data_IF_053930370748
#
_entry.id   IF_053930370748
#
_cell.length_a   1.000
_cell.length_b   1.000
_cell.length_c   1.000
_cell.angle_alpha   90.00
_cell.angle_beta   90.00
_cell.angle_gamma   90.00
#
_symmetry.space_group_name_H-M   'P 1'
#
loop_
_entity.id
_entity.type
_entity.pdbx_description
1 polymer ?
#
# COMPACT_ATOMS: atom_id res chain seq x y z
N UNK A 1 -20.07 14.55 20.98
CA UNK A 1 -20.96 14.30 20.78
C UNK A 1 -21.28 13.66 19.96
N UNK A 2 -21.94 12.22 19.44
CA UNK A 2 -22.38 11.40 18.20
C UNK A 2 -23.52 11.76 17.85
N UNK A 3 -24.81 12.39 18.84
CA UNK A 3 -25.84 12.95 17.70
C UNK A 3 -26.79 11.57 18.50
N UNK A 4 -26.25 10.04 18.89
CA UNK A 4 -26.86 8.95 19.26
C UNK A 4 -27.88 8.92 20.68
N UNK A 5 -27.83 9.93 21.41
CA UNK A 5 -28.46 10.28 22.46
C UNK A 5 -29.04 11.90 22.65
N UNK A 6 -30.37 11.54 23.07
CA UNK A 6 -30.92 12.58 23.43
C UNK A 6 -31.22 12.94 24.86
N UNK A 7 -31.57 13.74 25.21
CA UNK A 7 -31.74 14.57 26.79
C UNK A 7 -33.00 15.39 26.61
N UNK A 8 -33.75 14.90 27.75
CA UNK A 8 -35.34 15.81 27.86
C UNK A 8 -34.98 17.34 28.40
N UNK A 9 -35.69 17.99 28.38
CA UNK A 9 -35.15 19.55 29.53
C UNK A 9 -36.41 19.17 30.44
N UNK A 10 -36.41 18.28 30.79
CA UNK A 10 -37.40 17.84 32.57
C UNK A 10 -36.80 18.20 33.23
N UNK A 11 -37.37 18.17 34.55
CA UNK A 11 -36.59 17.88 35.75
C UNK A 11 -37.25 16.19 36.78
N UNK A 12 -36.79 15.25 36.80
CA UNK A 12 -35.06 15.52 36.64
C UNK A 12 -34.66 15.05 34.92
N UNK A 13 -34.08 15.25 34.33
CA UNK A 13 -33.28 15.10 33.31
C UNK A 13 -33.09 13.36 32.73
N UNK A 14 -34.04 13.39 31.95
CA UNK A 14 -33.49 12.28 31.46
C UNK A 14 -33.04 12.13 30.00
N UNK A 15 -32.12 10.73 29.96
CA UNK A 15 -31.59 10.30 28.70
C UNK A 15 -31.75 9.49 27.76
N UNK A 16 -32.36 9.29 27.03
CA UNK A 16 -32.92 8.24 26.16
C UNK A 16 -31.44 7.92 24.57
N UNK A 17 -31.85 6.61 24.45
CA UNK A 17 -30.81 6.43 22.90
C UNK A 17 -31.71 6.31 21.99
N UNK A 18 -31.53 6.61 20.78
CA UNK A 18 -32.16 6.63 19.56
C UNK A 18 -31.52 4.62 19.36
N UNK A 19 -33.13 4.35 18.75
CA UNK A 19 -33.32 2.93 17.67
C UNK A 19 -31.69 2.61 17.11
N UNK A 20 -31.08 1.50 17.67
CA UNK A 20 -30.12 0.99 17.07
C UNK A 20 -29.85 1.18 15.71
N UNK A 21 -30.84 0.75 14.62
CA UNK A 21 -30.72 0.96 13.05
C UNK A 21 -30.56 2.70 12.74
N UNK A 22 -31.34 3.25 13.16
CA UNK A 22 -30.98 5.17 13.54
C UNK A 22 -29.37 5.30 13.76
N UNK A 23 -28.98 4.93 14.75
CA UNK A 23 -27.74 5.04 15.50
C UNK A 23 -26.54 4.84 14.36
N UNK A 24 -27.06 3.82 13.91
CA UNK A 24 -25.68 2.73 13.08
C UNK A 24 -26.05 4.06 11.77
N UNK A 25 -27.15 4.52 11.27
CA UNK A 25 -27.59 5.22 9.87
C UNK A 25 -26.92 6.81 10.05
N UNK A 26 -27.16 7.36 11.53
CA UNK A 26 -25.90 8.57 11.62
C UNK A 26 -25.11 8.52 12.08
N UNK A 27 -23.90 7.34 12.25
CA UNK A 27 -22.63 7.03 12.40
C UNK A 27 -22.22 7.22 10.87
N UNK A 28 -22.71 6.39 10.29
CA UNK A 28 -22.30 6.09 8.86
C UNK A 28 -22.51 7.45 7.23
N UNK A 29 -23.91 8.18 8.36
CA UNK A 29 -23.95 9.52 7.36
C UNK A 29 -22.79 10.47 8.19
N UNK A 30 -22.40 10.81 9.16
CA UNK A 30 -21.61 11.48 9.41
C UNK A 30 -20.07 11.25 8.66
N UNK A 31 -19.92 9.95 8.64
CA UNK A 31 -18.54 9.80 8.05
C UNK A 31 -18.73 10.02 6.49
N UNK A 32 -19.54 9.56 5.94
CA UNK A 32 -19.94 9.91 4.74
C UNK A 32 -19.91 11.69 4.16
N UNK A 33 -20.27 12.17 5.16
CA UNK A 33 -20.30 13.53 5.10
C UNK A 33 -19.04 14.41 5.33
N UNK A 34 -18.10 13.65 6.36
CA UNK A 34 -16.68 13.51 6.34
C UNK A 34 -16.00 13.42 5.27
N UNK A 35 -16.01 12.22 4.54
CA UNK A 35 -15.52 11.85 3.21
C UNK A 35 -15.31 13.04 2.29
N UNK A 36 -16.76 13.78 2.11
CA UNK A 36 -17.56 14.80 1.06
C UNK A 36 -17.25 16.07 1.42
N UNK A 37 -16.37 15.97 2.46
CA UNK A 37 -15.35 17.51 3.51
C UNK A 37 -14.39 17.28 2.70
N UNK A 38 -13.64 16.29 2.93
CA UNK A 38 -11.85 15.78 2.29
C UNK A 38 -11.92 15.77 0.97
N UNK A 39 -12.87 15.79 -0.02
CA UNK A 39 -12.93 15.35 -1.57
C UNK A 39 -13.18 17.38 -1.84
N UNK A 40 -13.96 17.96 -0.90
CA UNK A 40 -13.53 19.39 -1.19
C UNK A 40 -12.65 20.50 -1.08
N UNK A 41 -11.96 19.86 0.25
CA UNK A 41 -10.89 20.17 0.65
C UNK A 41 -9.79 20.39 -0.73
N UNK A 42 -9.46 18.74 -0.93
CA UNK A 42 -8.49 18.23 -2.19
C UNK A 42 -8.75 19.37 -3.46
N UNK A 43 -9.35 19.82 -3.56
CA UNK A 43 -10.16 20.65 -4.47
C UNK A 43 -9.48 21.65 -4.13
N UNK A 44 -9.90 22.66 -3.44
CA UNK A 44 -9.41 23.95 -2.87
C UNK A 44 -7.54 23.71 -3.11
N UNK A 45 -7.31 22.80 -2.24
CA UNK A 45 -5.71 22.78 -2.46
C UNK A 45 -5.46 22.40 -3.87
N UNK A 46 -5.63 21.50 -4.53
CA UNK A 46 -5.15 21.80 -6.17
C UNK A 46 -5.43 23.00 -6.92
N UNK A 47 -6.28 23.72 -6.64
CA UNK A 47 -6.34 25.00 -6.79
C UNK A 47 -5.75 25.96 -6.43
N UNK A 48 -5.25 25.69 -4.94
CA UNK A 48 -4.30 27.01 -4.80
C UNK A 48 -2.92 26.61 -4.75
N UNK A 49 -2.80 25.23 -5.15
CA UNK A 49 -0.99 24.36 -5.91
C UNK A 49 -0.99 24.94 -7.50
N UNK A 50 -1.95 25.21 -8.36
CA UNK A 50 -1.79 25.81 -9.92
C UNK A 50 -1.48 27.49 -9.76
N UNK A 51 -1.59 28.09 -8.39
CA UNK A 51 -1.60 29.29 -8.18
C UNK A 51 0.14 29.52 -8.00
N UNK A 52 0.98 28.57 -7.26
CA UNK A 52 2.25 28.52 -6.97
C UNK A 52 3.05 28.80 -8.32
N UNK A 53 3.80 29.48 -8.62
CA UNK A 53 4.54 29.71 -9.34
C UNK A 53 5.80 28.91 -9.56
N UNK A 54 6.08 28.19 -10.70
CA UNK A 54 6.93 27.34 -10.97
C UNK A 54 8.14 27.60 -11.22
N UNK A 55 9.66 27.18 -10.74
CA UNK A 55 10.39 28.10 -10.96
C UNK A 55 11.19 26.72 -11.88
N UNK A 56 11.41 27.15 -12.97
CA UNK A 56 11.85 26.01 -14.04
C UNK A 56 13.52 26.37 -13.84
N UNK A 57 14.00 25.19 -12.84
CA UNK A 57 15.30 25.68 -13.25
C UNK A 57 15.40 24.83 -14.87
N UNK A 58 16.88 25.23 -15.28
CA UNK A 58 17.01 25.26 -16.91
C UNK A 58 17.03 23.64 -17.31
N UNK A 59 17.28 22.98 -16.01
CA UNK A 59 17.60 21.79 -15.82
C UNK A 59 16.72 20.41 -15.15
N UNK A 60 16.07 19.88 -15.71
CA UNK A 60 14.93 18.78 -15.11
C UNK A 60 15.37 17.72 -14.86
N UNK A 61 17.06 17.73 -13.67
CA UNK A 61 17.38 16.61 -13.47
C UNK A 61 16.56 16.40 -12.17
N UNK A 62 16.35 15.23 -12.65
CA UNK A 62 14.97 14.06 -11.80
C UNK A 62 16.13 13.66 -10.40
N UNK A 63 15.47 15.02 -9.32
CA UNK A 63 16.28 14.91 -8.00
C UNK A 63 15.95 13.46 -7.79
N UNK A 64 16.99 12.74 -6.94
CA UNK A 64 16.73 11.16 -6.44
C UNK A 64 16.22 11.93 -4.88
N UNK A 65 15.27 11.36 -4.62
CA UNK A 65 14.19 11.60 -3.42
C UNK A 65 14.58 10.56 -2.72
N UNK A 66 14.07 10.99 -1.28
CA UNK A 66 13.92 9.92 -0.14
C UNK A 66 12.57 10.21 0.83
N UNK A 67 11.96 9.04 1.08
CA UNK A 67 10.61 9.04 1.54
C UNK A 67 10.58 8.17 2.62
N UNK A 68 10.21 8.26 3.90
CA UNK A 68 9.72 7.58 4.77
C UNK A 68 9.01 7.85 5.20
N UNK A 69 7.96 6.53 5.06
CA UNK A 69 6.68 5.70 5.02
C UNK A 69 6.38 5.41 6.59
N UNK A 70 5.51 5.67 7.35
CA UNK A 70 4.95 5.09 8.52
C UNK A 70 3.72 4.49 8.64
N UNK A 71 3.37 3.61 8.99
CA UNK A 71 2.14 3.25 9.38
C UNK A 71 1.56 2.42 7.76
N UNK A 72 0.37 1.49 8.26
CA UNK A 72 -0.19 0.93 6.94
C UNK A 72 -0.79 1.24 6.45
N UNK A 73 -1.39 2.65 6.76
CA UNK A 73 -2.12 3.61 5.42
C UNK A 73 -1.03 4.11 4.86
N UNK A 74 -0.36 5.00 5.18
CA UNK A 74 0.55 5.33 4.30
C UNK A 74 1.42 4.40 3.34
N UNK A 75 2.17 3.23 3.62
CA UNK A 75 2.46 2.12 3.19
C UNK A 75 1.04 1.73 1.79
N UNK A 76 0.15 1.31 2.39
CA UNK A 76 -1.03 1.15 1.45
C UNK A 76 -1.30 1.51 0.15
N UNK A 77 -1.12 3.18 0.99
CA UNK A 77 -1.31 4.34 -0.39
C UNK A 77 -0.53 4.17 -1.26
N UNK A 78 0.68 4.53 -0.87
CA UNK A 78 1.91 4.20 -1.65
C UNK A 78 2.60 3.15 -2.96
N UNK A 79 1.90 1.83 -2.33
CA UNK A 79 1.61 0.95 -3.12
C UNK A 79 0.99 1.01 -4.34
N UNK A 80 -0.71 1.43 -3.84
CA UNK A 80 -1.54 1.40 -4.86
C UNK A 80 -1.52 2.52 -5.64
N UNK A 81 -0.77 3.50 -5.33
CA UNK A 81 -0.21 5.03 -6.44
C UNK A 81 1.12 4.12 -7.36
N UNK A 82 1.75 3.23 -6.73
CA UNK A 82 2.76 2.53 -7.80
C UNK A 82 2.25 1.63 -8.82
N UNK A 83 1.24 1.12 -7.99
CA UNK A 83 0.75 -0.42 -8.95
C UNK A 83 -0.66 0.74 -9.84
N UNK A 84 -1.11 1.48 -9.69
CA UNK A 84 -2.21 2.03 -10.55
C UNK A 84 -1.27 2.96 -11.39
N UNK A 85 0.03 3.17 -11.28
CA UNK A 85 0.78 4.12 -12.41
C UNK A 85 2.03 3.22 -12.90
N UNK A 86 2.01 2.59 -13.06
CA UNK A 86 2.99 1.30 -13.84
C UNK A 86 2.73 1.24 -14.96
N UNK A 87 3.91 1.16 -15.96
CA UNK A 87 3.84 1.43 -17.67
C UNK A 87 4.44 -0.24 -17.83
N UNK A 88 5.25 -0.58 -17.15
CA UNK A 88 6.52 -2.07 -17.87
C UNK A 88 6.24 -3.15 -17.03
N UNK A 89 7.08 -3.03 -15.78
CA UNK A 89 7.08 -4.37 -14.91
C UNK A 89 7.34 -3.85 -13.41
N UNK A 90 6.39 -4.80 -12.48
CA UNK A 90 6.65 -4.48 -10.91
C UNK A 90 7.12 -5.84 -10.45
N UNK A 91 7.92 -5.31 -9.43
CA UNK A 91 8.67 -6.95 -8.81
C UNK A 91 8.55 -6.60 -7.52
N UNK A 92 7.91 -8.02 -7.06
CA UNK A 92 7.89 -7.85 -5.45
C UNK A 92 8.99 -9.06 -5.04
N UNK A 93 9.30 -8.85 -3.98
CA UNK A 93 9.67 -10.04 -3.04
C UNK A 93 9.34 -9.58 -1.46
N UNK A 94 8.76 -10.95 -1.39
CA UNK A 94 8.76 -10.88 0.19
C UNK A 94 8.31 -12.28 0.59
N UNK A 95 8.28 -11.95 1.89
CA UNK A 95 8.33 -13.31 2.92
C UNK A 95 6.55 -13.99 2.69
N UNK A 96 6.38 -15.20 3.64
CA UNK A 96 4.78 -15.18 3.62
C UNK A 96 3.96 -14.04 4.32
N UNK A 97 4.56 -13.89 5.48
CA UNK A 97 4.01 -12.67 6.17
C UNK A 97 3.46 -11.42 5.67
N UNK A 98 4.41 -11.18 4.41
CA UNK A 98 4.05 -10.06 3.77
C UNK A 98 3.23 -9.81 2.54
N UNK A 99 3.09 -11.44 2.40
CA UNK A 99 2.10 -11.52 0.95
C UNK A 99 0.93 -11.88 1.93
N UNK A 100 0.50 -12.24 2.91
CA UNK A 100 -0.74 -12.49 3.79
C UNK A 100 -0.88 -11.27 3.77
N UNK A 101 -0.29 -10.08 4.44
CA UNK A 101 -0.65 -8.72 5.08
C UNK A 101 -0.80 -7.85 3.54
N UNK A 102 -0.34 -8.21 2.10
CA UNK A 102 -0.51 -7.68 1.50
C UNK A 102 -1.87 -7.75 0.70
N UNK A 103 -2.86 -9.35 0.31
CA UNK A 103 -3.36 -10.04 0.26
C UNK A 103 -4.63 -9.42 1.03
N UNK A 104 -5.13 -9.28 2.31
CA UNK A 104 -6.01 -8.65 2.97
C UNK A 104 -6.29 -7.07 2.75
N UNK A 105 -5.25 -6.48 2.10
CA UNK A 105 -5.20 -4.96 1.35
C UNK A 105 -5.53 -4.82 -0.21
N UNK A 106 -5.89 -6.17 -0.81
CA UNK A 106 -6.96 -6.46 -2.40
C UNK A 106 -5.58 -5.97 -3.18
N UNK A 107 -4.20 -5.87 -2.40
CA UNK A 107 -2.96 -5.10 -3.40
C UNK A 107 -2.74 -6.56 -4.92
N UNK A 108 -3.10 -7.81 -4.45
CA UNK A 108 -3.18 -8.71 -5.69
C UNK A 108 -4.55 -8.59 -6.66
N UNK A 109 -5.43 -8.24 -6.29
CA UNK A 109 -6.70 -7.61 -7.16
C UNK A 109 -5.90 -6.58 -8.48
N UNK A 110 -5.41 -6.30 -8.06
CA UNK A 110 -4.90 -4.85 -9.46
C UNK A 110 -4.17 -5.62 -10.15
N UNK A 111 -3.39 -6.91 -10.11
CA UNK A 111 -2.46 -7.55 -10.86
C UNK A 111 -3.50 -8.38 -11.92
N UNK A 112 -4.38 -8.79 -11.19
CA UNK A 112 -5.34 -9.61 -11.95
C UNK A 112 -6.55 -8.79 -13.12
N UNK A 113 -6.82 -7.58 -12.41
CA UNK A 113 -7.68 -6.92 -13.64
C UNK A 113 -6.49 -6.30 -14.19
N UNK A 114 -5.44 -5.59 -14.42
CA UNK A 114 -4.97 -4.85 -15.49
C UNK A 114 -3.75 -5.53 -16.30
N UNK A 115 -3.85 -6.74 -16.35
CA UNK A 115 -2.82 -7.79 -16.82
C UNK A 115 -1.84 -7.11 -17.10
N UNK A 116 -1.46 -5.98 -16.24
CA UNK A 116 0.22 -5.53 -16.18
C UNK A 116 1.21 -6.68 -16.38
N UNK A 117 2.67 -6.44 -16.47
CA UNK A 117 3.48 -7.50 -15.98
C UNK A 117 4.30 -6.99 -14.98
N UNK A 118 4.44 -8.88 -13.95
CA UNK A 118 4.70 -8.29 -12.76
C UNK A 118 5.47 -10.01 -12.41
N UNK A 119 6.56 -9.55 -11.36
CA UNK A 119 7.31 -11.01 -11.13
C UNK A 119 6.64 -10.82 -9.53
N UNK A 120 6.23 -12.35 -9.02
CA UNK A 120 6.44 -12.22 -7.33
C UNK A 120 8.06 -13.08 -7.01
N UNK A 121 8.71 -13.04 -5.75
CA UNK A 121 9.34 -14.03 -5.40
C UNK A 121 8.84 -13.97 -3.92
N UNK A 122 8.00 -15.15 -3.61
CA UNK A 122 7.33 -15.56 -2.02
C UNK A 122 8.14 -16.74 -1.83
N UNK A 123 8.10 -15.74 -0.19
CA UNK A 123 8.43 -16.98 0.84
C UNK A 123 6.93 -17.86 1.08
N UNK A 124 6.77 -19.00 0.41
CA UNK A 124 5.41 -19.77 0.74
C UNK A 124 5.36 -21.20 1.06
N UNK A 125 4.52 -21.64 1.70
CA UNK A 125 4.23 -22.84 2.11
C UNK A 125 2.86 -23.52 1.40
N UNK A 126 2.72 -24.69 1.21
CA UNK A 126 1.97 -25.45 1.00
C UNK A 126 0.22 -25.08 1.42
N UNK A 127 0.38 -24.20 2.78
CA UNK A 127 -0.52 -23.70 3.19
C UNK A 127 -1.18 -22.50 2.72
N UNK A 128 -0.22 -21.28 2.12
CA UNK A 128 -0.51 -20.17 1.26
C UNK A 128 -0.61 -20.36 0.49
N UNK A 129 -0.15 -21.07 -0.62
CA UNK A 129 -0.35 -21.13 -2.23
C UNK A 129 -1.80 -20.55 -2.67
N UNK A 130 -2.40 -20.52 -1.91
CA UNK A 130 -3.93 -20.13 -2.13
C UNK A 130 -3.89 -18.28 -3.00
N UNK A 131 -3.04 -18.00 -2.04
CA UNK A 131 -2.69 -16.06 -2.36
C UNK A 131 -2.94 -16.12 -3.81
N UNK A 132 -1.97 -16.54 -4.63
CA UNK A 132 -1.82 -16.44 -5.85
C UNK A 132 -2.75 -17.38 -6.81
N UNK A 133 -4.07 -18.02 -6.13
CA UNK A 133 -4.26 -18.66 -7.00
C UNK A 133 -4.97 -17.86 -8.48
N UNK A 134 -5.56 -16.36 -8.28
CA UNK A 134 -6.24 -15.69 -9.51
C UNK A 134 -4.68 -15.36 -10.36
N UNK A 135 -3.45 -15.49 -10.22
CA UNK A 135 -2.59 -15.05 -10.44
C UNK A 135 -1.74 -16.21 -11.91
N UNK A 136 -1.13 -15.53 -12.73
CA UNK A 136 -0.31 -16.31 -14.15
C UNK A 136 0.70 -16.59 -13.09
N UNK A 137 0.65 -18.13 -13.00
CA UNK A 137 1.61 -18.72 -11.94
C UNK A 137 3.16 -19.03 -12.45
N UNK A 138 3.46 -18.25 -13.50
CA UNK A 138 4.51 -18.62 -14.70
C UNK A 138 5.44 -17.16 -14.19
N UNK A 139 4.55 -16.43 -13.51
CA UNK A 139 4.76 -14.94 -13.12
C UNK A 139 5.49 -14.90 -11.39
N UNK A 140 5.48 -16.07 -10.48
CA UNK A 140 5.37 -16.55 -9.58
C UNK A 140 6.40 -17.32 -8.87
N UNK A 141 7.53 -17.31 -8.36
CA UNK A 141 8.61 -18.16 -7.66
C UNK A 141 8.58 -18.05 -6.25
N UNK A 142 9.46 -19.16 -5.82
CA UNK A 142 9.53 -19.61 -4.57
C UNK A 142 10.59 -19.08 -4.38
N UNK A 143 10.94 -18.23 -2.89
CA UNK A 143 12.09 -17.91 -2.68
C UNK A 143 13.17 -18.90 -1.75
N UNK A 144 13.83 -18.80 -1.92
CA UNK A 144 15.25 -20.01 -1.04
C UNK A 144 14.96 -19.98 0.28
N UNK A 145 14.90 -21.26 1.11
CA UNK A 145 14.41 -20.89 2.08
C UNK A 145 15.67 -20.76 3.17
N UNK A 146 17.09 -20.09 2.40
CA UNK A 146 17.74 -19.32 2.80
C UNK A 146 18.04 -17.90 2.80
N UNK A 147 16.80 -17.61 2.39
CA UNK A 147 16.83 -15.99 2.54
C UNK A 147 15.93 -15.38 3.83
N UNK A 148 16.52 -14.68 4.16
CA UNK A 148 16.06 -14.46 5.96
C UNK A 148 14.27 -13.31 5.99
N UNK A 149 13.69 -13.69 6.01
CA UNK A 149 12.55 -13.78 6.28
C UNK A 149 11.91 -11.66 6.41
N UNK A 150 13.24 -11.20 6.45
CA UNK A 150 12.95 -9.72 6.85
C UNK A 150 13.44 -8.80 5.40
N UNK A 151 13.57 -9.60 4.22
CA UNK A 151 13.47 -8.71 2.90
C UNK A 151 12.32 -8.67 2.77
N UNK A 152 12.07 -7.48 2.20
CA UNK A 152 10.58 -6.88 1.43
C UNK A 152 10.58 -5.80 1.22
N UNK A 153 10.77 -5.65 -0.44
CA UNK A 153 10.47 -4.40 -1.29
C UNK A 153 9.88 -4.99 -2.50
N UNK A 154 9.44 -3.98 -3.25
CA UNK A 154 8.72 -3.45 -4.79
C UNK A 154 9.65 -2.71 -5.37
N UNK A 155 9.45 -2.87 -6.76
CA UNK A 155 10.03 -1.99 -7.27
C UNK A 155 9.18 -1.89 -8.82
N UNK A 156 9.08 -0.80 -9.15
CA UNK A 156 7.84 -0.20 -10.18
C UNK A 156 9.19 0.18 -11.17
N UNK A 157 8.91 -0.44 -12.51
CA UNK A 157 9.47 0.19 -13.98
C UNK A 157 10.90 0.82 -13.73
N UNK A 158 11.81 0.10 -13.33
CA UNK A 158 13.14 0.21 -13.04
C UNK A 158 13.21 1.86 -12.56
N UNK A 159 12.57 2.86 -11.70
CA UNK A 159 12.94 4.13 -11.94
C UNK A 159 12.09 4.15 -10.13
N UNK A 160 11.68 3.33 -9.57
CA UNK A 160 10.97 3.63 -7.59
C UNK A 160 10.95 2.64 -7.65
N UNK A 161 11.28 2.48 -5.97
CA UNK A 161 11.49 1.07 -5.01
C UNK A 161 11.05 1.71 -3.65
N UNK A 162 10.31 0.57 -3.37
CA UNK A 162 9.89 0.45 -2.03
C UNK A 162 10.35 -0.71 -0.89
N UNK A 163 11.04 0.00 0.08
CA UNK A 163 11.69 -0.83 1.04
C UNK A 163 11.54 -1.17 2.57
N UNK A 164 11.18 -1.99 2.85
CA UNK A 164 10.04 -2.00 4.46
C UNK A 164 11.67 -2.30 4.94
N UNK A 165 10.96 -1.56 6.28
CA UNK A 165 12.36 -1.83 7.37
C UNK A 165 11.52 -2.61 8.76
N UNK A 166 11.67 -3.52 8.65
CA UNK A 166 10.94 -4.74 9.29
C UNK A 166 11.39 -4.77 11.20
N UNK A 167 12.38 -3.51 11.33
CA UNK A 167 12.78 -3.09 12.66
C UNK A 167 12.85 -2.01 13.51
N UNK A 168 11.31 -1.53 12.84
CA UNK A 168 11.15 -0.36 14.10
C UNK A 168 10.32 -0.88 15.21
N UNK A 169 11.25 -0.33 16.38
CA UNK A 169 10.42 -0.14 17.89
C UNK A 169 9.02 -0.68 18.37
N UNK A 170 7.84 -0.89 17.76
CA UNK A 170 6.61 -1.49 17.62
C UNK A 170 6.79 -2.80 16.61
N UNK A 171 5.48 -3.37 16.65
CA UNK A 171 5.41 -4.94 16.23
C UNK A 171 4.15 -4.30 15.63
N UNK A 172 3.73 -3.56 15.51
CA UNK A 172 2.40 -3.10 14.71
C UNK A 172 2.28 -1.70 14.18
N UNK A 173 3.51 -0.59 14.24
CA UNK A 173 3.63 -0.14 13.14
C UNK A 173 4.60 -0.22 11.89
N UNK A 174 3.82 -0.43 10.45
CA UNK A 174 5.08 -0.82 9.54
C UNK A 174 6.01 0.54 9.24
N UNK A 175 7.08 0.34 8.86
CA UNK A 175 7.94 1.23 8.15
C UNK A 175 8.56 0.60 6.77
N UNK A 176 8.34 1.69 5.69
CA UNK A 176 8.91 1.39 4.61
C UNK A 176 9.77 2.75 4.13
N UNK A 177 10.93 2.43 3.02
CA UNK A 177 11.27 3.49 2.57
C UNK A 177 11.33 3.70 1.20
N UNK A 178 10.09 4.64 0.55
CA UNK A 178 10.15 5.08 -0.60
C UNK A 178 11.33 5.93 -1.34
N UNK A 179 12.15 5.40 -2.62
CA UNK A 179 12.89 6.47 -3.36
C UNK A 179 12.94 5.71 -4.78
N UNK A 180 13.19 6.84 -5.69
CA UNK A 180 13.62 7.61 -7.34
C UNK A 180 14.91 7.16 -7.36
N UNK A 181 15.85 7.16 -6.33
CA UNK A 181 17.61 6.98 -6.84
C UNK A 181 17.13 5.56 -7.55
N UNK A 182 18.04 5.97 -8.59
CA UNK A 182 18.74 5.08 -10.18
C UNK A 182 19.61 3.75 -9.62
N UNK A 183 20.71 3.94 -8.77
CA UNK A 183 21.69 3.38 -8.16
C UNK A 183 21.29 2.49 -7.16
N UNK A 184 20.22 2.90 -6.31
CA UNK A 184 19.40 1.94 -5.02
C UNK A 184 18.45 1.19 -5.99
N UNK A 185 17.56 1.45 -6.96
CA UNK A 185 16.72 0.68 -7.76
C UNK A 185 17.39 -0.39 -8.20
N UNK A 186 18.05 0.41 -9.41
CA UNK A 186 19.18 -0.40 -9.97
C UNK A 186 20.52 -2.06 -8.85
N UNK A 187 20.59 -1.67 -8.20
CA UNK A 187 20.84 -2.88 -6.82
C UNK A 187 20.18 -3.31 -6.61
N UNK A 188 18.68 -2.97 -6.25
CA UNK A 188 17.70 -3.97 -5.77
C UNK A 188 17.18 -5.21 -7.51
N UNK A 189 16.82 -4.61 -8.04
CA UNK A 189 16.97 -4.75 -9.06
C UNK A 189 17.60 -6.21 -9.72
N UNK A 190 18.89 -5.92 -9.62
CA UNK A 190 20.22 -6.98 -9.86
C UNK A 190 20.55 -8.29 -8.60
N UNK A 191 19.80 -7.53 -7.43
CA UNK A 191 19.13 -8.70 -6.37
C UNK A 191 18.07 -9.59 -6.86
N UNK A 192 17.01 -9.13 -7.40
CA UNK A 192 15.86 -9.24 -7.77
C UNK A 192 16.07 -10.65 -8.84
N UNK A 193 16.85 -9.99 -9.85
CA UNK A 193 17.50 -11.01 -10.70
C UNK A 193 17.80 -12.20 -10.61
N UNK A 194 19.05 -11.94 -9.89
CA UNK A 194 19.91 -12.89 -8.93
C UNK A 194 18.96 -13.85 -8.36
N UNK A 195 18.32 -13.74 -7.27
CA UNK A 195 17.07 -14.50 -7.01
C UNK A 195 16.16 -15.47 -7.98
N UNK A 196 15.66 -14.49 -8.83
CA UNK A 196 14.35 -15.02 -9.86
C UNK A 196 15.02 -16.22 -10.41
N UNK A 197 16.43 -15.89 -11.03
CA UNK A 197 17.26 -16.87 -12.03
C UNK A 197 17.43 -18.31 -10.73
N UNK A 198 17.91 -18.08 -9.51
CA UNK A 198 18.12 -19.06 -9.49
C UNK A 198 16.71 -19.96 -8.20
N UNK A 199 15.53 -19.28 -8.53
CA UNK A 199 14.33 -19.47 -7.74
C UNK A 199 13.40 -20.49 -8.72
N UNK A 200 13.09 -21.36 -8.31
CA UNK A 200 11.75 -22.47 -8.68
C UNK A 200 10.42 -21.65 -8.54
N UNK A 201 10.14 -22.22 -9.99
CA UNK A 201 8.69 -21.72 -10.45
C UNK A 201 7.70 -22.36 -8.53
N UNK A 202 6.49 -22.11 -8.22
CA UNK A 202 5.48 -22.86 -7.11
C UNK A 202 4.75 -24.08 -8.04
N UNK A 203 5.41 -25.23 -7.56
CA UNK A 203 3.92 -25.96 -7.66
C UNK A 203 3.53 -26.46 -7.14
N UNK A 204 2.16 -26.33 -7.12
CA UNK A 204 0.86 -26.41 -6.58
C UNK A 204 0.63 -28.47 -6.83
#
# INVERSE_FOLDING_TARGET
NKGIVSATFQHPIQFTALPLEKSIWILVNSEKERVKSLERMEQGLSKLWDNIPTFDSMHPEVEEKFQMLQGSNQIHSKITEMTDSHNDEFLILGSEKDYLKLYHGDFLESFVKSKQKFRLLSGCTDKTTYIFDDLERKNIKKLHTDVENHLCFILKDDNEMLFFTKNAVSPDEPYAMWTNSNSMVYAMKLLFESMWTNSKNIHL
#
